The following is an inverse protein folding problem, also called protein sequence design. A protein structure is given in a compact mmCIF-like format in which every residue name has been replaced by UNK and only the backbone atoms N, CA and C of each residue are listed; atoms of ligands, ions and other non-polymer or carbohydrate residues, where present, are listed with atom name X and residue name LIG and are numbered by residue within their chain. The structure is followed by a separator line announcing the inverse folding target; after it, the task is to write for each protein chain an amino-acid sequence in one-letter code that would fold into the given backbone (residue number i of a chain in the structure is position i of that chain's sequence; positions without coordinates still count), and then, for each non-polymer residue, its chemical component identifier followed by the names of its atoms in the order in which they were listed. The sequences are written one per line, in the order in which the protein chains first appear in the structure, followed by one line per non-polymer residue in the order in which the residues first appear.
data_IF_990501340209
#
_entry.id   IF_990501340209
#
_cell.length_a   1.000
_cell.length_b   1.000
_cell.length_c   1.000
_cell.angle_alpha   90.00
_cell.angle_beta   90.00
_cell.angle_gamma   90.00
#
_symmetry.space_group_name_H-M   'P 1'
#
loop_
_entity.id
_entity.type
_entity.pdbx_description
1 polymer ?
#
# COMPACT_ATOMS: atom_id res chain seq x y z
N UNK A 1 -2.12 23.95 -4.89
CA UNK A 1 -1.57 22.86 -6.02
C UNK A 1 -2.73 21.76 -5.82
N UNK A 2 -3.49 21.63 -6.72
CA UNK A 2 -4.47 20.65 -7.27
C UNK A 2 -3.72 19.07 -7.65
N UNK A 3 -3.98 18.36 -6.25
CA UNK A 3 -3.34 16.82 -6.55
C UNK A 3 -4.10 16.33 -7.71
N UNK A 4 -2.98 15.91 -8.41
CA UNK A 4 -2.94 14.74 -9.81
C UNK A 4 -3.98 13.88 -9.41
N UNK A 5 -4.01 13.34 -8.01
CA UNK A 5 -5.19 11.97 -7.54
C UNK A 5 -6.41 12.63 -7.58
N UNK A 6 -6.55 14.25 -7.00
CA UNK A 6 -8.01 14.80 -7.40
C UNK A 6 -8.49 14.80 -8.42
N UNK A 7 -7.58 14.98 -9.24
CA UNK A 7 -7.96 15.28 -11.17
C UNK A 7 -8.25 14.11 -11.58
N UNK A 8 -7.41 12.78 -11.18
CA UNK A 8 -7.81 11.48 -11.87
C UNK A 8 -8.11 10.25 -11.16
N UNK A 9 -9.13 10.88 -9.89
CA UNK A 9 -9.64 9.88 -8.97
C UNK A 9 -10.35 8.94 -9.51
N UNK A 10 -11.35 9.37 -10.28
CA UNK A 10 -12.98 8.80 -10.89
C UNK A 10 -11.83 7.29 -12.14
N UNK A 11 -10.95 7.93 -12.57
CA UNK A 11 -10.03 7.05 -14.04
C UNK A 11 -9.60 6.16 -13.03
N UNK A 12 -8.54 6.58 -11.86
CA UNK A 12 -7.88 5.74 -11.25
C UNK A 12 -8.63 4.47 -10.87
N UNK A 13 -9.97 4.90 -10.13
CA UNK A 13 -11.02 4.09 -9.72
C UNK A 13 -11.29 2.93 -9.84
N UNK A 14 -12.07 3.84 -11.88
CA UNK A 14 -12.57 2.84 -12.83
C UNK A 14 -11.60 1.63 -13.52
N UNK A 15 -10.14 1.80 -13.39
CA UNK A 15 -9.46 1.07 -13.86
C UNK A 15 -9.41 -0.52 -12.99
N UNK A 16 -9.49 -0.33 -11.81
CA UNK A 16 -9.60 -1.54 -10.54
C UNK A 16 -11.06 -2.54 -11.50
N UNK A 17 -11.83 -1.76 -11.75
CA UNK A 17 -13.31 -2.80 -12.16
C UNK A 17 -13.03 -3.30 -14.12
N UNK A 18 -11.64 -2.55 -14.48
CA UNK A 18 -11.35 -3.06 -16.12
C UNK A 18 -11.10 -4.23 -16.34
N UNK A 19 -10.95 -4.67 -17.71
CA UNK A 19 -10.83 -6.14 -17.91
C UNK A 19 -9.46 -6.87 -17.65
N UNK A 20 -7.65 -5.67 -17.43
CA UNK A 20 -6.89 -6.14 -17.17
C UNK A 20 -6.94 -5.80 -15.35
N UNK A 21 -7.38 -4.50 -14.69
CA UNK A 21 -7.33 -3.98 -13.33
C UNK A 21 -8.06 -5.08 -12.29
N UNK A 22 -9.16 -5.76 -12.92
CA UNK A 22 -10.03 -6.57 -11.78
C UNK A 22 -8.60 -7.62 -11.27
N UNK A 23 -8.66 -8.47 -12.59
CA UNK A 23 -7.86 -9.40 -11.81
C UNK A 23 -6.77 -9.32 -11.27
N UNK A 24 -5.69 -8.31 -11.36
CA UNK A 24 -4.81 -7.68 -10.74
C UNK A 24 -4.91 -7.07 -9.43
N UNK A 25 -6.09 -6.63 -8.86
CA UNK A 25 -6.71 -6.18 -8.02
C UNK A 25 -6.82 -7.24 -6.99
N UNK A 26 -7.53 -8.48 -7.51
CA UNK A 26 -8.06 -9.72 -6.70
C UNK A 26 -6.94 -10.41 -6.62
N UNK A 27 -6.18 -10.57 -7.09
CA UNK A 27 -4.42 -10.87 -6.73
C UNK A 27 -4.21 -10.49 -5.42
N UNK A 28 -4.10 -9.23 -5.59
CA UNK A 28 -3.44 -8.07 -4.67
C UNK A 28 -4.33 -8.32 -3.61
N UNK A 29 -5.71 -8.07 -3.39
CA UNK A 29 -6.64 -8.68 -2.03
C UNK A 29 -6.24 -9.89 -1.56
N UNK A 30 -6.22 -10.97 -2.52
CA UNK A 30 -5.04 -12.58 -2.06
C UNK A 30 -4.38 -12.52 -1.41
N UNK A 31 -3.38 -11.61 -1.83
CA UNK A 31 -2.38 -11.76 -1.34
C UNK A 31 -2.79 -10.88 0.64
N UNK A 32 -3.41 -9.71 0.75
CA UNK A 32 -3.43 -8.59 1.75
C UNK A 32 -3.69 -9.70 3.01
N UNK A 33 -4.83 -10.50 2.12
CA UNK A 33 -5.97 -10.81 3.07
C UNK A 33 -5.54 -11.30 4.13
N UNK A 34 -5.06 -12.92 3.90
CA UNK A 34 -4.17 -13.68 5.40
C UNK A 34 -3.44 -12.40 6.44
N UNK A 35 -2.82 -11.88 6.25
CA UNK A 35 -1.90 -10.90 7.05
C UNK A 35 -2.56 -9.90 8.00
N UNK A 36 -4.11 -9.31 7.16
CA UNK A 36 -4.77 -8.49 7.67
C UNK A 36 -6.06 -8.66 8.76
N UNK A 37 -6.12 -10.27 8.08
CA UNK A 37 -6.88 -10.88 9.25
C UNK A 37 -6.91 -11.55 10.13
N UNK A 38 -5.50 -11.30 10.44
CA UNK A 38 -4.92 -12.30 11.42
C UNK A 38 -4.03 -10.36 12.99
N UNK A 39 -4.41 -9.08 12.30
CA UNK A 39 -3.99 -8.27 12.21
C UNK A 39 -4.98 -7.53 13.59
N UNK A 40 -4.26 -7.12 14.23
CA UNK A 40 -5.10 -6.73 15.52
C UNK A 40 -5.54 -5.22 15.35
N UNK A 41 -6.83 -4.87 15.56
CA UNK A 41 -7.79 -4.26 15.72
C UNK A 41 -7.78 -3.02 16.42
N UNK A 42 -7.58 -1.43 16.58
CA UNK A 42 -8.42 -1.04 15.06
C UNK A 42 -7.17 -0.70 13.87
N UNK A 43 -7.64 -0.67 12.90
CA UNK A 43 -6.85 -0.87 11.90
C UNK A 43 -6.41 0.81 10.96
N UNK A 44 -5.59 1.39 10.49
CA UNK A 44 -5.30 2.34 10.11
C UNK A 44 -5.19 1.83 8.50
N UNK A 45 -5.56 2.67 7.04
CA UNK A 45 -4.84 2.55 6.29
C UNK A 45 -4.16 3.63 5.90
N UNK A 46 -3.10 3.71 5.69
CA UNK A 46 -2.35 5.56 5.28
C UNK A 46 -2.66 5.61 3.38
N UNK A 47 -3.17 6.84 2.68
CA UNK A 47 -3.15 6.84 1.76
C UNK A 47 -4.10 5.75 1.17
N UNK A 48 -5.41 5.54 1.50
CA UNK A 48 -6.63 4.95 1.29
C UNK A 48 -7.58 5.09 0.27
N UNK A 49 -6.95 6.18 -0.45
CA UNK A 49 -7.73 6.31 -1.57
C UNK A 49 -9.24 6.13 -1.97
N UNK A 50 -9.29 5.79 -2.58
CA UNK A 50 -11.27 5.58 -2.81
C UNK A 50 -12.16 4.66 -2.36
N UNK A 51 -10.66 3.65 -1.01
CA UNK A 51 -10.97 2.93 0.01
C UNK A 51 -11.27 1.47 -0.50
N UNK A 52 -10.28 1.07 -1.75
CA UNK A 52 -10.64 -0.31 -2.87
C UNK A 52 -10.48 -1.42 -1.46
N UNK A 53 -9.14 -1.30 -1.19
CA UNK A 53 -8.50 -2.21 0.02
C UNK A 53 -9.51 -2.41 1.45
N UNK A 54 -9.83 -0.79 1.87
CA UNK A 54 -10.01 -0.38 2.95
C UNK A 54 -11.13 -1.18 3.19
N UNK A 55 -12.32 -1.09 2.00
CA UNK A 55 -13.63 -1.85 2.18
C UNK A 55 -13.75 -3.49 1.99
N UNK A 56 -12.75 -4.16 2.59
CA UNK A 56 -12.59 -5.59 2.74
C UNK A 56 -12.17 -5.59 4.15
N UNK A 57 -12.39 -4.88 5.07
CA UNK A 57 -11.58 -5.37 6.35
C UNK A 57 -12.34 -4.42 7.29
N UNK A 58 -13.15 -5.16 8.74
CA UNK A 58 -13.68 -3.96 9.27
C UNK A 58 -12.88 -3.49 9.97
N UNK A 59 -13.35 -2.17 11.22
CA UNK A 59 -12.77 -1.30 11.92
C UNK A 59 -11.62 -0.87 10.98
N UNK A 60 -11.78 -0.34 9.96
CA UNK A 60 -10.78 0.23 9.41
C UNK A 60 -10.98 2.09 9.37
N UNK A 61 -10.03 2.61 9.96
CA UNK A 61 -9.80 4.55 9.52
C UNK A 61 -9.21 4.61 8.51
N UNK A 62 -9.67 5.16 7.18
CA UNK A 62 -8.52 5.24 6.46
C UNK A 62 -8.09 6.87 5.77
N UNK A 63 -7.10 7.43 5.96
CA UNK A 63 -6.66 8.54 5.59
C UNK A 63 -5.69 9.24 4.14
N UNK A 64 -6.08 10.02 3.46
CA UNK A 64 -5.79 10.36 2.11
C UNK A 64 -5.79 12.20 2.18
N UNK A 65 -4.67 12.69 1.60
CA UNK A 65 -4.52 14.11 1.24
C UNK A 65 -5.59 14.65 0.26
N UNK A 66 -6.21 13.56 -0.50
CA UNK A 66 -7.03 13.57 -1.46
C UNK A 66 -8.75 13.94 -0.66
N UNK A 67 -9.68 14.94 -1.14
CA UNK A 67 -10.69 15.09 -0.58
C UNK A 67 -11.49 14.30 -1.75
N UNK A 68 -11.67 14.17 -2.64
CA UNK A 68 -12.28 13.45 -3.63
C UNK A 68 -12.32 11.78 -3.74
N UNK A 69 -11.21 11.48 -2.97
CA UNK A 69 -10.39 10.13 -3.01
C UNK A 69 -11.29 9.56 -1.71
N UNK A 70 -11.35 10.23 -1.08
CA UNK A 70 -12.13 10.31 0.71
C UNK A 70 -13.63 10.52 0.33
N UNK A 71 -14.40 11.13 -0.10
CA UNK A 71 -15.96 11.09 -1.03
C UNK A 71 -16.04 9.30 -1.31
N UNK A 72 -15.34 9.29 -1.97
CA UNK A 72 -15.23 7.40 -2.59
C UNK A 72 -15.72 6.66 -1.74
N UNK A 73 -13.74 6.48 -0.50
CA UNK A 73 -13.98 5.78 0.27
C UNK A 73 -14.85 6.02 1.77
N UNK A 74 -15.93 7.04 1.83
CA UNK A 74 -16.75 7.21 2.89
C UNK A 74 -17.64 6.37 1.91
N UNK A 75 -18.43 6.68 0.73
CA UNK A 75 -19.14 6.04 0.03
C UNK A 75 -19.19 4.48 0.24
N UNK A 76 -17.84 3.87 0.21
CA UNK A 76 -17.88 2.42 0.33
C UNK A 76 -17.78 1.96 2.32
N UNK A 77 -18.51 3.02 2.78
CA UNK A 77 -18.26 2.89 4.60
C UNK A 77 -17.15 2.56 5.10
N UNK A 78 -16.22 3.10 4.63
CA UNK A 78 -14.47 3.52 4.85
C UNK A 78 -14.97 4.64 5.98
N UNK A 79 -14.80 4.48 7.27
CA UNK A 79 -14.20 5.51 7.98
C UNK A 79 -12.92 6.52 7.25
N UNK A 80 -13.06 7.99 6.85
CA UNK A 80 -11.93 8.96 6.72
C UNK A 80 -11.69 9.71 7.48
N UNK A 81 -10.39 10.69 6.96
CA UNK A 81 -10.32 11.54 7.83
C UNK A 81 -9.26 12.05 6.57
N UNK A 82 -8.94 13.90 6.50
CA UNK A 82 -8.09 13.81 5.27
C UNK A 82 -7.11 14.57 5.72
N UNK A 83 -5.74 13.96 6.03
CA UNK A 83 -4.66 13.93 6.16
C UNK A 83 -3.26 13.82 5.85
N UNK A 84 -1.95 13.75 5.97
CA UNK A 84 -0.73 12.98 5.27
C UNK A 84 -0.15 12.46 6.03
N UNK A 85 0.24 11.67 5.83
CA UNK A 85 0.76 9.80 6.51
C UNK A 85 2.31 10.53 7.20
N UNK A 86 2.87 11.60 6.37
CA UNK A 86 4.05 12.34 7.48
C UNK A 86 3.62 12.96 8.82
N UNK A 87 1.79 13.51 9.30
CA UNK A 87 1.80 14.30 9.77
C UNK A 87 0.46 13.86 10.54
N UNK A 88 -0.29 12.73 11.25
CA UNK A 88 -1.09 11.96 11.31
C UNK A 88 -1.81 12.79 12.49
N UNK A 89 -3.42 12.88 12.72
CA UNK A 89 -3.79 13.10 13.42
C UNK A 89 -4.41 12.48 14.40
N UNK A 90 -3.53 11.15 14.81
CA UNK A 90 -3.96 10.37 16.01
C UNK A 90 -2.94 10.14 17.14
N UNK A 91 -3.27 10.06 18.31
CA UNK A 91 -2.65 9.68 19.51
C UNK A 91 -1.22 8.72 18.88
N UNK A 92 -0.11 8.56 20.21
CA UNK A 92 0.40 7.39 20.09
C UNK A 92 0.36 6.01 19.80
N UNK A 93 0.38 5.18 19.97
CA UNK A 93 -0.08 3.81 20.28
C UNK A 93 -1.45 3.36 19.83
N UNK A 94 -2.18 4.00 18.93
CA UNK A 94 -3.56 4.02 18.72
C UNK A 94 -4.02 2.57 18.06
N UNK A 95 -2.83 2.57 16.92
CA UNK A 95 -3.44 1.32 16.04
C UNK A 95 -3.13 0.00 16.15
N UNK A 96 -4.04 -1.03 15.91
CA UNK A 96 -3.12 -2.41 16.31
C UNK A 96 -2.50 -2.94 14.70
N UNK A 97 -2.95 -2.30 13.42
CA UNK A 97 -2.54 -2.26 12.43
C UNK A 97 -2.66 -1.38 11.66
N UNK A 98 -1.42 -0.95 10.86
CA UNK A 98 -1.44 -0.43 9.64
C UNK A 98 -0.98 -0.75 8.28
N UNK A 99 -1.84 -0.23 7.46
CA UNK A 99 -1.77 -0.82 6.25
C UNK A 99 -1.37 0.29 5.06
N UNK A 100 -0.20 0.17 4.05
CA UNK A 100 0.26 1.34 2.95
C UNK A 100 0.06 0.76 1.92
N UNK A 101 -0.76 0.89 1.29
CA UNK A 101 -1.34 -0.27 0.03
C UNK A 101 -1.28 0.86 -1.15
N UNK A 102 -0.01 0.25 -1.70
CA UNK A 102 0.61 0.99 -3.42
C UNK A 102 0.55 2.71 -2.65
N UNK A 103 0.77 3.03 -1.81
CA UNK A 103 0.83 4.18 -1.24
C UNK A 103 2.81 4.98 -1.61
N UNK A 104 3.20 4.15 -0.76
CA UNK A 104 4.82 4.51 -0.13
C UNK A 104 5.32 5.05 -1.80
N UNK A 105 4.96 4.47 -2.80
CA UNK A 105 5.72 5.13 -4.19
C UNK A 105 5.43 7.00 -4.23
N UNK A 106 4.14 7.05 -4.00
CA UNK A 106 3.59 8.40 -3.84
C UNK A 106 3.68 9.36 -2.86
N UNK A 107 4.29 9.19 -2.05
CA UNK A 107 4.46 10.02 -0.78
C UNK A 107 6.30 10.59 -1.43
N UNK A 108 6.00 11.91 -0.36
CA UNK A 108 7.31 12.81 -0.98
C UNK A 108 8.40 12.31 0.22
N UNK A 109 8.03 11.66 1.76
CA UNK A 109 9.72 11.44 2.58
C UNK A 109 8.45 10.54 3.24
N UNK A 110 9.00 9.12 2.34
CA UNK A 110 8.47 7.75 2.99
C UNK A 110 8.93 7.19 4.48
N UNK A 111 10.55 8.17 4.99
CA UNK A 111 11.08 7.63 5.93
C UNK A 111 9.79 7.84 7.15
N UNK A 112 9.08 9.59 6.52
CA UNK A 112 9.03 10.20 7.26
C UNK A 112 7.11 9.73 8.04
N UNK A 113 6.73 9.34 7.02
CA UNK A 113 5.45 8.64 6.86
C UNK A 113 5.87 7.02 7.83
N UNK A 114 6.49 6.37 7.57
CA UNK A 114 7.52 4.86 8.12
C UNK A 114 7.51 5.67 9.81
N UNK A 115 8.04 6.56 10.39
CA UNK A 115 7.85 7.32 11.42
C UNK A 115 6.91 7.97 11.88
N UNK A 116 5.71 8.42 11.49
CA UNK A 116 4.49 8.42 12.33
C UNK A 116 3.79 7.19 11.84
N UNK A 117 4.07 6.34 11.16
CA UNK A 117 3.07 5.05 11.22
C UNK A 117 3.44 4.49 12.51
N UNK A 118 5.04 4.29 13.09
CA UNK A 118 5.62 3.80 14.47
C UNK A 118 4.19 4.58 15.55
N UNK A 119 5.04 5.72 15.63
CA UNK A 119 4.15 6.48 16.17
C UNK A 119 2.78 6.12 16.99
N UNK A 120 1.85 6.35 16.04
CA UNK A 120 0.54 5.85 15.70
C UNK A 120 0.00 4.37 16.56
N UNK A 121 1.58 3.28 15.94
CA UNK A 121 1.18 1.83 16.47
C UNK A 121 1.65 1.31 17.37
N UNK A 122 0.35 0.57 17.99
CA UNK A 122 0.61 0.09 19.09
C UNK A 122 2.22 -1.31 19.68
N UNK A 123 2.76 -1.09 20.50
CA UNK A 123 4.09 -1.91 20.79
C UNK A 123 3.77 -3.34 20.24
N UNK A 124 2.85 -4.02 20.46
CA UNK A 124 2.70 -5.22 19.61
C UNK A 124 1.66 -4.97 18.29
N UNK A 125 1.34 -4.45 17.57
CA UNK A 125 1.11 -4.03 16.29
C UNK A 125 1.91 -4.54 15.45
N UNK A 126 1.75 -4.32 14.12
CA UNK A 126 2.31 -4.60 12.60
C UNK A 126 1.92 -3.56 11.83
N UNK A 127 2.72 -3.33 10.91
CA UNK A 127 2.57 -2.58 9.59
C UNK A 127 2.69 -3.63 9.01
N UNK A 128 1.58 -3.33 7.69
CA UNK A 128 1.97 -4.41 6.30
C UNK A 128 1.74 -3.41 4.96
N UNK A 129 2.71 -3.18 4.27
CA UNK A 129 3.17 -2.54 3.06
C UNK A 129 2.46 -3.72 1.94
N UNK A 130 1.96 -3.01 0.89
CA UNK A 130 2.03 -3.80 -0.34
C UNK A 130 2.34 -2.69 -1.67
N UNK A 131 3.19 -3.15 -1.84
CA UNK A 131 3.78 -2.22 -3.47
C UNK A 131 4.64 -3.59 -4.71
N UNK A 132 4.11 -2.44 -5.86
CA UNK A 132 5.32 -3.50 -6.86
C UNK A 132 6.67 -3.20 -6.54
N UNK A 133 7.36 -4.48 -6.80
CA UNK A 133 8.95 -4.39 -6.15
C UNK A 133 9.77 -3.46 -7.91
N UNK A 134 10.42 -2.71 -7.70
CA UNK A 134 10.85 -1.74 -8.45
C UNK A 134 11.44 -2.44 -9.25
N UNK A 135 12.27 -3.61 -8.90
CA UNK A 135 13.55 -4.92 -10.23
C UNK A 135 12.48 -5.65 -10.40
N UNK A 136 11.06 -6.21 -10.31
CA UNK A 136 10.30 -6.95 -11.15
C UNK A 136 9.91 -6.60 -12.34
N UNK A 137 9.70 -7.77 -12.97
CA UNK A 137 9.33 -7.55 -14.53
C UNK A 137 8.04 -6.15 -14.55
N UNK A 138 6.99 -5.83 -13.49
CA UNK A 138 6.08 -5.21 -13.43
C UNK A 138 6.74 -3.73 -13.08
N UNK A 139 7.62 -3.96 -12.11
CA UNK A 139 8.13 -2.80 -12.16
C UNK A 139 9.24 -1.71 -12.97
N UNK A 140 9.58 -2.62 -13.61
CA UNK A 140 10.75 -2.32 -14.91
C UNK A 140 9.41 -1.72 -16.10
N UNK A 141 8.38 -2.51 -16.00
CA UNK A 141 7.62 -1.94 -17.14
C UNK A 141 6.36 -0.68 -16.66
N UNK A 142 6.45 -0.77 -15.31
CA UNK A 142 6.06 0.38 -14.76
C UNK A 142 6.81 1.65 -14.63
N UNK A 143 7.97 1.33 -14.52
CA UNK A 143 9.31 2.07 -14.63
C UNK A 143 9.90 2.88 -16.22
N UNK A 144 9.08 1.85 -16.83
CA UNK A 144 9.52 2.36 -18.70
C UNK A 144 8.45 3.65 -18.92
N UNK A 145 7.07 3.00 -18.19
CA UNK A 145 5.97 3.97 -18.37
C UNK A 145 5.67 5.52 -17.87
N UNK A 146 6.47 5.16 -16.61
CA UNK A 146 6.93 6.54 -16.01
C UNK A 146 7.67 7.27 -17.25
N UNK A 147 9.30 7.08 -17.95
CA UNK A 147 9.60 7.75 -18.52
C UNK A 147 9.08 8.30 -19.69
N UNK A 148 7.44 7.92 -20.35
CA UNK A 148 6.52 7.54 -21.42
C UNK A 148 6.15 9.53 -21.37
N UNK A 149 5.52 9.40 -19.25
CA UNK A 149 4.98 10.20 -19.18
C UNK A 149 3.33 10.08 -18.99
N UNK A 150 3.63 8.52 -18.61
CA UNK A 150 2.28 8.37 -17.88
C UNK A 150 1.58 8.99 -16.93
N UNK A 151 0.28 9.65 -16.89
CA UNK A 151 -0.25 10.03 -15.77
C UNK A 151 -0.32 9.99 -13.96
N UNK A 152 0.22 8.47 -13.66
CA UNK A 152 -0.21 8.27 -12.65
C UNK A 152 1.63 7.93 -12.22
N UNK A 153 2.19 7.34 -13.50
CA UNK A 153 3.68 6.70 -12.92
C UNK A 153 4.61 7.63 -12.77
N UNK A 154 4.19 8.83 -13.45
CA UNK A 154 5.75 9.86 -13.98
C UNK A 154 5.58 10.48 -12.39
N UNK A 155 4.88 10.09 -11.35
CA UNK A 155 4.94 10.66 -9.97
C UNK A 155 5.54 9.63 -9.09
N UNK A 156 5.28 8.71 -9.39
CA UNK A 156 5.90 7.45 -8.59
C UNK A 156 7.48 7.44 -8.77
N UNK A 157 7.67 6.76 -7.06
CA UNK A 157 9.23 6.13 -6.83
C UNK A 157 8.63 4.78 -6.40
N UNK A 158 9.56 3.85 -7.25
CA UNK A 158 9.18 2.73 -7.01
C UNK A 158 10.81 1.93 -6.47
N UNK A 159 10.15 1.17 -5.04
CA UNK A 159 11.50 0.63 -4.41
C UNK A 159 11.27 -0.54 -4.73
N UNK A 160 12.63 -1.17 -4.50
CA UNK A 160 13.20 -2.46 -4.38
C UNK A 160 12.68 -2.39 -3.06
N UNK A 161 12.91 -4.35 -2.94
CA UNK A 161 12.85 -5.07 -1.71
C UNK A 161 14.14 -4.71 -0.13
N UNK A 162 14.88 -4.51 -0.65
CA UNK A 162 16.42 -3.48 -0.26
C UNK A 162 15.88 -2.44 0.51
N UNK A 163 15.21 -1.39 -0.27
CA UNK A 163 15.43 -0.11 -0.26
C UNK A 163 14.57 0.09 0.64
N UNK A 164 13.15 -1.26 0.70
CA UNK A 164 11.96 -0.74 1.74
C UNK A 164 12.97 -1.21 3.14
N UNK A 165 13.85 -2.54 2.93
CA UNK A 165 14.50 -2.89 3.88
C UNK A 165 14.98 -1.97 5.04
N UNK A 166 15.66 -1.20 4.22
CA UNK A 166 16.37 0.22 4.34
C UNK A 166 15.64 1.12 5.26
N UNK A 167 14.67 1.69 4.59
CA UNK A 167 13.67 2.64 5.62
C UNK A 167 12.93 2.06 6.68
N UNK A 168 12.62 0.37 7.08
CA UNK A 168 12.04 0.03 7.75
C UNK A 168 13.10 -0.38 9.00
N UNK A 169 14.32 -0.57 8.48
CA UNK A 169 15.31 -0.64 9.67
C UNK A 169 15.73 0.90 10.18
N UNK A 170 16.03 1.51 9.38
CA UNK A 170 15.69 3.17 9.97
C UNK A 170 14.59 3.75 10.96
N UNK A 171 13.90 2.91 10.59
CA UNK A 171 12.52 3.40 11.34
C UNK A 171 12.39 2.37 12.53
N UNK A 172 13.73 1.92 12.99
CA UNK A 172 13.34 0.67 14.02
C UNK A 172 12.33 -0.30 13.92
N UNK A 173 12.19 -0.87 12.75
CA UNK A 173 11.20 -2.32 12.64
C UNK A 173 12.21 -3.09 11.85
N UNK A 174 11.31 -4.43 12.00
CA UNK A 174 11.78 -5.25 10.93
C UNK A 174 11.08 -6.09 10.53
N UNK A 175 11.23 -6.58 9.36
CA UNK A 175 10.15 -7.56 8.59
C UNK A 175 10.11 -8.80 9.37
N UNK A 176 8.97 -9.45 9.12
CA UNK A 176 8.22 -10.74 10.18
C UNK A 176 7.87 -11.69 9.15
N UNK A 177 7.61 -11.30 7.80
CA UNK A 177 6.64 -11.52 6.69
C UNK A 177 6.57 -11.44 5.28
N UNK A 178 6.07 -12.31 4.53
CA UNK A 178 6.34 -11.71 3.21
C UNK A 178 5.34 -12.85 2.38
N UNK A 179 4.65 -12.02 1.34
CA UNK A 179 3.86 -12.75 0.42
C UNK A 179 3.99 -12.26 -0.75
N UNK A 180 3.73 -12.98 -2.04
CA UNK A 180 4.14 -12.40 -3.27
C UNK A 180 2.84 -13.18 -4.25
N UNK A 181 2.57 -11.74 -5.23
CA UNK A 181 1.60 -12.61 -6.30
C UNK A 181 2.00 -12.08 -7.41
N UNK A 182 0.87 -12.00 -9.11
CA UNK A 182 1.40 -11.48 -10.05
C UNK A 182 3.08 -12.06 -10.16
N UNK A 183 3.34 -13.54 -10.40
CA UNK A 183 4.68 -13.84 -10.82
C UNK A 183 4.73 -14.15 -12.05
N UNK A 184 3.78 -14.02 -12.76
CA UNK A 184 3.62 -13.61 -14.58
C UNK A 184 4.48 -12.81 -15.31
N UNK A 185 5.11 -12.57 -16.16
CA UNK A 185 5.44 -11.48 -17.01
C UNK A 185 3.62 -10.43 -17.56
N UNK A 186 4.61 -9.08 -17.48
CA UNK A 186 3.36 -8.12 -17.72
C UNK A 186 2.94 -8.74 -19.11
N UNK A 187 3.57 -9.66 -19.83
CA UNK A 187 3.51 -9.45 -21.46
C UNK A 187 3.16 -10.74 -21.93
N UNK A 188 2.17 -11.38 -20.69
CA UNK A 188 1.21 -13.22 -20.38
C UNK A 188 0.03 -12.38 -20.16
N UNK A 189 -1.06 -13.54 -20.85
CA UNK A 189 -2.42 -13.27 -20.16
C UNK A 189 -2.41 -12.93 -18.59
N UNK A 190 -3.42 -11.66 -18.47
CA UNK A 190 -4.01 -11.18 -17.30
C UNK A 190 -5.05 -12.62 -16.32
N UNK A 191 -4.62 -12.97 -15.55
CA UNK A 191 -5.68 -13.54 -14.92
C UNK A 191 -5.10 -13.64 -13.13
N UNK A 192 -6.12 -13.72 -12.30
CA UNK A 192 -6.19 -13.98 -10.75
C UNK A 192 -5.10 -14.79 -10.73
N UNK A 193 -3.99 -14.62 -9.96
CA UNK A 193 -3.05 -15.64 -9.28
C UNK A 193 -3.13 -15.88 -7.52
N UNK A 194 -2.85 -16.95 -7.44
CA UNK A 194 -2.86 -17.35 -6.05
C UNK A 194 -1.60 -17.37 -5.00
N UNK A 195 -1.93 -16.53 -4.15
CA UNK A 195 -0.33 -15.90 -3.70
C UNK A 195 0.59 -17.09 -3.35
N UNK A 196 2.07 -16.96 -2.71
CA UNK A 196 2.79 -17.60 -1.96
C UNK A 196 3.65 -16.92 -1.09
N UNK A 197 3.76 -17.74 -0.02
CA UNK A 197 4.62 -16.85 1.01
C UNK A 197 6.21 -16.82 0.54
N UNK A 198 7.14 -15.94 1.16
CA UNK A 198 8.02 -15.33 0.99
C UNK A 198 7.66 -14.04 -0.37
N UNK A 199 9.51 -13.64 0.04
CA UNK A 199 9.74 -13.37 -1.74
C UNK A 199 9.93 -13.80 -2.69
N UNK A 200 9.49 -13.25 -3.73
CA UNK A 200 10.20 -14.04 -5.03
C UNK A 200 10.22 -13.09 -5.77
N UNK A 201 11.61 -13.00 -6.35
CA UNK A 201 12.02 -11.80 -7.62
C UNK A 201 10.75 -11.23 -8.74
N UNK A 202 10.27 -12.44 -9.10
CA UNK A 202 9.29 -11.99 -10.21
C UNK A 202 7.94 -11.35 -10.14
N UNK A 203 7.57 -11.22 -8.43
CA UNK A 203 6.71 -10.85 -7.94
C UNK A 203 6.22 -9.34 -8.59
N UNK A 204 5.09 -9.47 -9.22
CA UNK A 204 4.45 -8.09 -9.84
C UNK A 204 3.84 -7.13 -8.37
N UNK A 205 3.80 -8.01 -7.30
CA UNK A 205 3.35 -7.38 -5.88
C UNK A 205 3.71 -7.94 -4.76
N UNK A 206 4.29 -7.20 -4.18
CA UNK A 206 4.90 -7.91 -2.90
C UNK A 206 4.10 -6.94 -1.29
N UNK A 207 3.70 -7.99 -0.54
CA UNK A 207 3.22 -7.64 0.89
C UNK A 207 4.04 -7.88 1.95
N UNK A 208 4.38 -6.81 2.31
CA UNK A 208 5.48 -6.95 3.87
C UNK A 208 4.57 -6.77 4.91
N UNK A 209 4.95 -7.71 5.86
CA UNK A 209 4.78 -7.51 7.30
C UNK A 209 5.70 -6.77 8.14
N UNK A 210 5.78 -5.90 8.60
CA UNK A 210 6.91 -5.42 10.08
C UNK A 210 6.46 -5.33 11.16
N UNK A 211 7.18 -5.46 12.81
CA UNK A 211 7.19 -4.88 13.30
C UNK A 211 7.90 -4.32 14.23
N UNK A 212 8.09 -3.83 15.02
CA UNK A 212 8.93 -3.32 15.85
C UNK A 212 9.80 -4.20 16.28
N UNK A 213 10.92 -3.47 16.32
CA UNK A 213 12.39 -4.09 16.92
C UNK A 213 12.18 -4.05 18.24
N UNK A 214 12.42 -5.23 19.09
CA UNK A 214 12.85 -5.28 20.26
C UNK A 214 13.94 -4.88 20.90
N UNK A 215 13.74 -4.24 22.02
CA UNK A 215 14.82 -3.42 22.40
C UNK A 215 15.80 -4.20 22.98
N UNK A 216 16.77 -4.42 23.10
CA UNK A 216 17.81 -5.30 23.50
C UNK A 216 17.82 -5.46 25.11
#
# INVERSE_FOLDING_TARGET
MTNVFDLLTEKYDAWYDSEDGRPLYESELLCLRPMVEHAASPILEIGVGTGRFAMHFPDVTGIDPSSNALKMASGRGVETIQAYGEDMPFKDNTFGCILIIITLCFVKRPFDVLKEAKRVLRKDGSIIIGLVPKDSPWGVLYGEKKKQGHPFYSRATFYSLLDVKKLLDGAGMRITRMRSTLLRKPDEPIRIEEPVEGYRETAGFLCIEAKMKCDP
#
